data_IF_228225656158
#
_entry.id   IF_228225656158
#
_cell.length_a   1.000
_cell.length_b   1.000
_cell.length_c   1.000
_cell.angle_alpha   90.00
_cell.angle_beta   90.00
_cell.angle_gamma   90.00
#
_symmetry.space_group_name_H-M   'P 1'
#
loop_
_entity.id
_entity.type
_entity.pdbx_description
1 polymer ?
#
# COMPACT_ATOMS: atom_id res chain seq x y z
N UNK A 1 -15.74 12.72 11.37
CA UNK A 1 -16.34 12.06 10.03
C UNK A 1 -15.36 11.14 9.63
N UNK A 2 -15.56 9.81 9.54
CA UNK A 2 -14.70 8.98 9.00
C UNK A 2 -15.13 8.66 7.64
N UNK A 3 -14.02 8.86 6.55
CA UNK A 3 -14.97 8.30 5.31
C UNK A 3 -13.77 7.20 4.35
N UNK A 4 -15.05 6.53 3.87
CA UNK A 4 -14.15 5.81 2.18
C UNK A 4 -13.85 6.74 1.31
N UNK A 5 -13.09 6.36 0.69
CA UNK A 5 -12.79 6.18 -0.66
C UNK A 5 -12.88 5.81 -1.49
N UNK A 6 -13.50 5.69 -2.92
CA UNK A 6 -12.53 4.44 -3.63
C UNK A 6 -12.48 5.45 -5.27
N UNK A 7 -10.90 5.51 -5.29
CA UNK A 7 -10.36 6.42 -6.29
C UNK A 7 -10.89 6.23 -7.94
N UNK A 8 -10.96 7.16 -8.63
CA UNK A 8 -10.87 6.66 -9.93
C UNK A 8 -9.36 6.53 -10.59
N UNK A 9 -9.28 5.30 -10.67
CA UNK A 9 -7.96 4.74 -11.39
C UNK A 9 -7.84 3.91 -12.59
N UNK A 10 -9.03 3.64 -13.06
CA UNK A 10 -9.54 3.33 -14.21
C UNK A 10 -9.40 1.91 -14.49
N UNK A 11 -9.27 1.09 -14.95
CA UNK A 11 -8.92 -0.33 -14.54
C UNK A 11 -8.00 -0.86 -13.69
N UNK A 12 -8.33 -0.17 -12.12
CA UNK A 12 -7.46 -0.65 -11.27
C UNK A 12 -8.31 -0.33 -9.92
N UNK A 13 -7.22 -0.83 -8.64
CA UNK A 13 -7.87 -0.68 -7.44
C UNK A 13 -7.06 0.24 -6.70
N UNK A 14 -8.24 1.27 -6.09
CA UNK A 14 -7.19 2.35 -4.86
C UNK A 14 -8.15 2.73 -4.18
N UNK A 15 -8.16 2.53 -2.74
CA UNK A 15 -9.18 2.59 -1.78
C UNK A 15 -8.40 3.59 -0.49
N UNK A 16 -8.85 4.42 -0.14
CA UNK A 16 -8.52 5.87 0.90
C UNK A 16 -9.78 5.48 2.18
N UNK A 17 -9.22 4.93 3.11
CA UNK A 17 -9.67 5.08 4.69
C UNK A 17 -9.25 6.30 5.27
N UNK A 18 -10.19 7.53 5.56
CA UNK A 18 -9.85 8.32 6.37
C UNK A 18 -10.90 7.70 7.63
N UNK A 19 -10.07 7.73 8.62
CA UNK A 19 -10.57 7.12 10.42
C UNK A 19 -10.71 8.30 11.24
N UNK A 20 -11.36 8.89 11.63
CA UNK A 20 -11.57 10.04 12.72
C UNK A 20 -11.30 9.49 14.09
N UNK A 21 -10.36 9.51 15.07
CA UNK A 21 -10.24 8.87 16.05
C UNK A 21 -9.68 9.68 17.29
N UNK A 22 -9.69 9.23 18.50
CA UNK A 22 -9.42 10.31 19.02
C UNK A 22 -8.04 10.95 18.86
N UNK A 23 -7.46 9.94 18.66
CA UNK A 23 -5.81 10.34 18.55
C UNK A 23 -5.24 11.21 17.33
N UNK A 24 -6.68 12.03 16.73
CA UNK A 24 -6.74 12.47 14.73
C UNK A 24 -7.07 11.42 13.94
N UNK A 25 -6.84 12.55 12.34
CA UNK A 25 -7.24 11.36 11.57
C UNK A 25 -6.10 10.62 11.09
N UNK A 26 -6.57 9.43 11.08
CA UNK A 26 -5.53 7.96 10.59
C UNK A 26 -6.20 7.53 9.16
N UNK A 27 -4.62 7.27 8.22
CA UNK A 27 -5.24 6.62 6.86
C UNK A 27 -4.57 5.82 6.75
N UNK A 28 -5.88 5.09 5.83
CA UNK A 28 -5.49 3.76 5.69
C UNK A 28 -5.62 3.81 4.18
N UNK A 29 -4.89 2.73 3.40
CA UNK A 29 -4.72 3.10 1.85
C UNK A 29 -4.47 1.49 1.35
N UNK A 30 -5.13 1.03 0.57
CA UNK A 30 -5.63 -0.51 0.34
C UNK A 30 -5.45 -0.52 -1.02
N UNK A 31 -4.00 -0.91 -2.24
CA UNK A 31 -3.97 -0.45 -3.38
C UNK A 31 -3.61 0.83 -3.82
N UNK A 32 -3.10 1.13 -5.24
CA UNK A 32 -2.61 2.75 -5.38
C UNK A 32 -3.09 2.63 -6.92
N UNK A 33 -3.40 2.00 -7.24
CA UNK A 33 -4.07 1.78 -8.74
C UNK A 33 -2.92 1.56 -9.51
N UNK A 34 -3.11 2.56 -10.83
CA UNK A 34 -1.78 2.38 -11.96
C UNK A 34 -1.22 3.85 -11.88
N UNK A 35 0.42 3.49 -12.11
CA UNK A 35 0.99 4.28 -12.28
C UNK A 35 0.36 5.83 -12.85
N UNK A 36 -0.62 5.62 -13.55
CA UNK A 36 -0.81 6.85 -14.05
C UNK A 36 -2.61 6.89 -14.73
N UNK A 37 -3.14 7.19 -14.45
CA UNK A 37 -4.89 7.36 -15.05
C UNK A 37 -5.04 8.53 -15.78
N UNK A 38 -4.84 8.31 -17.01
CA UNK A 38 -5.12 9.75 -18.30
C UNK A 38 -4.62 10.82 -17.40
N UNK A 39 -3.22 10.59 -17.33
CA UNK A 39 -1.91 11.38 -17.22
C UNK A 39 -1.95 12.31 -15.87
N UNK A 40 -2.70 11.56 -14.88
CA UNK A 40 -3.13 11.96 -13.77
C UNK A 40 -2.14 11.04 -12.81
N UNK A 41 -2.02 11.03 -11.11
CA UNK A 41 -1.64 10.32 -10.27
C UNK A 41 -2.21 10.30 -9.21
N UNK A 42 -3.62 9.98 -9.50
CA UNK A 42 -4.76 9.59 -8.60
C UNK A 42 -4.48 9.59 -7.10
N UNK A 43 -4.03 9.07 -6.21
CA UNK A 43 -3.67 8.54 -5.19
C UNK A 43 -2.74 9.67 -4.34
N UNK A 44 -1.83 10.23 -4.93
CA UNK A 44 -0.81 11.35 -4.77
C UNK A 44 -1.70 12.61 -4.88
N UNK A 45 -2.37 12.68 -6.06
CA UNK A 45 -2.97 13.65 -5.84
C UNK A 45 -4.48 14.15 -5.07
N UNK A 46 -5.10 12.40 -4.37
CA UNK A 46 -5.85 12.88 -3.65
C UNK A 46 -5.05 13.26 -1.65
N UNK A 47 -4.36 12.59 -1.82
CA UNK A 47 -3.65 12.86 -0.30
C UNK A 47 -3.04 14.23 -0.45
N UNK A 48 -2.36 14.63 -1.48
CA UNK A 48 -1.93 16.13 -1.66
C UNK A 48 -3.19 17.11 -1.70
N UNK A 49 -4.41 17.00 -1.95
CA UNK A 49 -5.12 17.52 -1.67
C UNK A 49 -5.85 17.78 -0.34
N UNK A 50 -6.15 16.52 0.32
CA UNK A 50 -6.38 16.51 1.64
C UNK A 50 -5.29 16.99 2.99
N UNK A 51 -3.84 17.57 2.15
CA UNK A 51 -3.11 17.83 3.14
C UNK A 51 -2.28 16.08 3.66
N UNK A 52 -2.95 15.02 3.54
CA UNK A 52 -2.17 13.91 4.17
C UNK A 52 -0.87 13.55 3.53
N UNK A 53 0.30 13.99 4.50
CA UNK A 53 1.73 13.56 4.59
C UNK A 53 2.06 12.17 5.18
N UNK A 54 1.01 11.71 6.30
CA UNK A 54 1.74 10.01 6.08
C UNK A 54 0.39 8.83 6.59
N UNK A 55 0.41 8.23 5.54
CA UNK A 55 -0.38 6.94 5.92
C UNK A 55 -0.13 6.24 6.83
N UNK A 56 -1.03 5.97 7.98
CA UNK A 56 -0.51 4.78 8.64
C UNK A 56 -0.63 3.66 8.92
N UNK A 57 -1.59 3.16 7.66
CA UNK A 57 -1.02 1.93 6.76
C UNK A 57 -1.33 1.57 5.79
N UNK A 58 -0.39 0.88 5.15
CA UNK A 58 -0.48 1.37 3.89
C UNK A 58 -0.64 -0.12 3.62
N UNK A 59 -2.20 -1.26 2.52
CA UNK A 59 -1.76 -2.80 2.39
C UNK A 59 -1.82 -2.87 0.74
N UNK A 60 -0.82 -3.53 0.31
CA UNK A 60 -1.07 -4.11 -1.13
C UNK A 60 -1.29 -5.42 -1.16
N UNK A 61 -2.09 -5.53 -1.47
CA UNK A 61 -3.05 -6.77 -1.91
C UNK A 61 -2.04 -8.08 -3.03
N UNK A 62 -1.73 -7.48 -4.02
CA UNK A 62 -0.62 -7.89 -4.84
C UNK A 62 -0.04 -7.12 -5.62
N UNK A 63 1.11 -7.65 -6.47
CA UNK A 63 2.02 -7.21 -7.55
C UNK A 63 1.63 -7.01 -8.89
N UNK A 64 0.73 -6.58 -9.35
CA UNK A 64 -0.03 -6.15 -10.53
C UNK A 64 0.41 -4.83 -10.55
N UNK A 65 0.34 -4.30 -11.81
CA UNK A 65 0.85 -2.81 -12.35
C UNK A 65 -0.39 -2.04 -11.79
N UNK A 66 -1.40 -2.63 -11.69
CA UNK A 66 -2.89 -1.82 -11.81
C UNK A 66 -3.55 -1.89 -10.05
N UNK A 67 -2.30 -2.63 -9.21
CA UNK A 67 -2.49 -2.34 -7.77
C UNK A 67 -1.31 -1.43 -7.04
N UNK A 68 0.10 -2.02 -7.70
CA UNK A 68 1.30 -1.90 -7.20
C UNK A 68 1.17 0.12 -7.64
N UNK A 69 1.06 0.46 -8.78
CA UNK A 69 1.90 1.21 -9.66
C UNK A 69 1.40 2.71 -9.20
N UNK A 70 0.93 2.55 -8.75
CA UNK A 70 0.04 4.65 -7.80
C UNK A 70 1.20 4.81 -6.65
N UNK A 71 1.83 3.70 -6.00
CA UNK A 71 2.58 3.45 -4.99
C UNK A 71 4.30 4.14 -5.23
N UNK A 72 4.65 4.04 -6.51
CA UNK A 72 5.58 4.71 -6.74
C UNK A 72 5.99 6.53 -6.42
N UNK A 73 4.63 6.80 -6.70
CA UNK A 73 4.46 8.18 -6.53
C UNK A 73 4.48 8.57 -5.43
N UNK A 74 4.64 7.41 -4.28
CA UNK A 74 4.48 8.23 -2.72
C UNK A 74 6.02 8.45 -2.38
N UNK A 75 6.83 7.74 -3.38
CA UNK A 75 7.97 7.55 -2.80
C UNK A 75 8.85 9.23 -2.12
N UNK A 76 9.71 9.11 -1.00
CA UNK A 76 9.93 10.86 -0.55
C UNK A 76 9.04 11.71 -0.76
N UNK A 77 7.68 11.21 -0.87
CA UNK A 77 6.58 12.31 -0.75
C UNK A 77 5.33 12.35 0.34
N UNK A 78 5.24 10.79 0.61
CA UNK A 78 4.40 10.56 1.58
C UNK A 78 5.01 9.80 2.61
N UNK A 79 4.83 9.70 4.07
CA UNK A 79 5.60 8.80 5.50
C UNK A 79 4.52 7.64 5.37
N UNK A 80 4.89 6.27 5.06
CA UNK A 80 4.13 5.23 5.08
C UNK A 80 4.71 5.04 6.85
N UNK A 81 3.60 4.52 7.42
CA UNK A 81 4.32 3.81 8.99
C UNK A 81 4.24 2.39 8.96
N UNK A 82 2.92 1.31 8.57
CA UNK A 82 3.07 0.47 8.46
C UNK A 82 2.88 0.31 7.14
N UNK A 83 2.93 -0.82 6.35
CA UNK A 83 2.73 -1.71 5.20
C UNK A 83 2.67 -3.12 5.15
N UNK A 84 1.91 -3.34 4.43
CA UNK A 84 1.05 -5.09 4.88
C UNK A 84 1.20 -5.18 3.12
N UNK A 85 2.42 -6.41 2.98
CA UNK A 85 2.77 -6.77 1.50
C UNK A 85 2.71 -8.05 1.25
N UNK A 86 2.42 -8.62 -0.04
CA UNK A 86 2.88 -10.82 -0.29
C UNK A 86 4.36 -10.72 0.01
N UNK A 87 4.88 -9.82 0.03
CA UNK A 87 6.52 -10.43 0.30
C UNK A 87 7.26 -9.19 1.16
N UNK A 88 8.07 -9.43 2.12
CA UNK A 88 8.46 -8.45 3.02
C UNK A 88 9.89 -8.13 3.10
N UNK A 89 10.39 -8.48 1.52
CA UNK A 89 11.84 -8.55 1.36
C UNK A 89 12.08 -8.29 -0.12
N UNK A 90 13.03 -7.31 -0.28
CA UNK A 90 13.66 -6.96 -1.90
C UNK A 90 13.84 -8.03 -2.82
N UNK A 91 14.56 -9.28 -1.84
CA UNK A 91 15.08 -10.08 -2.66
C UNK A 91 13.84 -10.99 -3.04
N UNK A 92 12.62 -10.71 -2.90
CA UNK A 92 11.18 -11.03 -3.81
C UNK A 92 11.10 -10.64 -4.83
N UNK A 93 11.34 -8.97 -5.01
CA UNK A 93 11.69 -8.54 -6.86
C UNK A 93 12.34 -9.70 -7.53
N UNK A 94 13.82 -9.69 -7.10
CA UNK A 94 14.65 -10.62 -7.27
C UNK A 94 13.94 -12.13 -8.52
N UNK A 95 13.05 -12.45 -7.52
CA UNK A 95 12.08 -13.59 -7.75
C UNK A 95 10.86 -13.45 -8.95
N UNK A 96 10.66 -11.84 -8.81
CA UNK A 96 9.14 -12.18 -9.46
C UNK A 96 9.78 -11.15 -11.22
N UNK A 97 10.95 -10.52 -10.70
CA UNK A 97 11.49 -10.04 -12.81
C UNK A 97 11.03 -10.81 -13.62
N UNK A 98 11.73 -12.45 -13.09
CA UNK A 98 11.80 -12.85 -14.63
C UNK A 98 10.14 -13.57 -14.78
N UNK A 99 9.22 -13.55 -13.63
CA UNK A 99 8.12 -13.89 -14.22
C UNK A 99 7.48 -12.90 -15.05
N UNK A 100 7.62 -11.61 -14.57
CA UNK A 100 6.98 -10.33 -15.35
C UNK A 100 7.67 -9.54 -16.25
N UNK A 101 9.32 -9.97 -16.40
CA UNK A 101 9.55 -9.47 -17.43
C UNK A 101 10.03 -8.31 -17.79
N UNK A 102 9.64 -7.51 -16.84
CA UNK A 102 9.25 -6.19 -17.21
C UNK A 102 10.07 -4.66 -16.21
N UNK A 103 11.30 -4.34 -17.21
CA UNK A 103 12.55 -3.80 -16.25
C UNK A 103 12.32 -2.61 -15.18
N UNK A 104 11.26 -1.82 -16.14
CA UNK A 104 10.57 -0.49 -15.65
C UNK A 104 10.09 -1.10 -13.94
N UNK A 105 8.93 -1.87 -14.23
CA UNK A 105 8.17 -2.10 -13.24
C UNK A 105 9.06 -3.00 -12.09
N UNK A 106 10.60 -3.39 -12.45
CA UNK A 106 11.18 -4.36 -11.28
C UNK A 106 12.35 -3.01 -10.51
N UNK A 107 12.07 -2.16 -11.47
CA UNK A 107 13.16 -0.73 -10.92
C UNK A 107 12.66 0.07 -9.93
N UNK A 108 10.78 0.22 -10.33
CA UNK A 108 9.84 0.75 -8.86
C UNK A 108 9.82 -0.10 -7.93
N UNK A 109 9.47 -1.62 -8.24
CA UNK A 109 9.16 -1.87 -7.20
C UNK A 109 10.05 -1.51 -6.25
N UNK A 110 11.78 -1.88 -7.05
CA UNK A 110 12.73 -1.75 -5.87
C UNK A 110 12.37 -0.71 -4.99
N UNK A 111 13.23 0.15 -5.91
CA UNK A 111 12.70 1.30 -5.49
C UNK A 111 11.37 2.00 -4.08
N UNK A 112 10.62 1.56 -4.81
CA UNK A 112 9.68 1.78 -3.10
C UNK A 112 9.72 0.81 -2.14
N UNK A 113 9.91 -0.28 -2.14
CA UNK A 113 10.58 -1.11 -1.37
C UNK A 113 11.56 -0.47 -0.43
N UNK A 114 12.92 -0.46 -0.92
CA UNK A 114 13.51 0.37 -0.54
C UNK A 114 13.63 1.83 -0.05
N UNK A 115 12.53 2.68 -0.19
CA UNK A 115 12.13 3.79 0.59
C UNK A 115 11.16 3.29 1.95
N UNK A 116 10.47 2.49 1.52
CA UNK A 116 9.72 1.92 2.81
C UNK A 116 10.90 1.52 3.76
N UNK A 117 11.90 0.80 3.49
CA UNK A 117 13.26 0.26 4.56
C UNK A 117 13.52 1.59 4.75
N UNK A 118 14.13 2.36 4.32
CA UNK A 118 14.97 3.56 4.86
C UNK A 118 14.37 4.76 5.39
N UNK A 119 13.19 4.72 5.31
CA UNK A 119 12.31 5.19 6.05
C UNK A 119 11.30 4.99 7.65
N UNK A 120 12.00 4.01 7.34
CA UNK A 120 11.56 3.27 8.79
C UNK A 120 10.24 2.74 9.52
N UNK A 121 9.75 1.94 7.74
CA UNK A 121 8.18 1.20 7.66
C UNK A 121 8.65 -0.21 8.19
N UNK A 122 7.43 0.09 9.56
CA UNK A 122 6.89 -1.65 10.00
C UNK A 122 6.76 -2.48 8.73
N UNK A 123 7.21 -3.64 7.95
CA UNK A 123 6.99 -3.78 6.57
C UNK A 123 6.51 -5.10 7.57
N UNK A 124 5.08 -5.71 6.70
CA UNK A 124 4.59 -7.00 7.43
C UNK A 124 4.16 -7.95 6.46
N UNK A 125 4.91 -9.06 6.33
CA UNK A 125 4.33 -9.85 5.40
C UNK A 125 2.69 -10.25 5.03
N UNK A 126 1.85 -10.45 4.52
CA UNK A 126 0.67 -10.99 3.98
C UNK A 126 0.68 -12.24 4.50
N UNK A 127 1.75 -13.27 4.39
CA UNK A 127 1.66 -14.50 5.31
C UNK A 127 1.93 -14.31 7.16
N UNK A 128 2.17 -13.18 7.32
CA UNK A 128 2.20 -13.15 8.73
C UNK A 128 1.17 -12.19 9.24
N UNK A 129 0.03 -11.85 8.65
CA UNK A 129 -0.97 -10.89 8.75
C UNK A 129 -2.45 -12.03 9.24
N UNK A 130 -2.27 -13.07 8.83
CA UNK A 130 -3.43 -13.80 8.98
C UNK A 130 -3.86 -13.77 10.80
N UNK A 131 -5.58 -13.34 10.84
CA UNK A 131 -5.66 -13.19 12.13
C UNK A 131 -5.31 -11.80 12.53
N UNK A 132 -4.14 -11.06 12.22
CA UNK A 132 -3.94 -9.95 13.29
C UNK A 132 -4.57 -8.78 12.70
N UNK A 133 -4.89 -8.10 13.96
CA UNK A 133 -5.98 -6.93 14.07
C UNK A 133 -4.86 -5.51 13.92
N UNK A 134 -5.42 -4.45 13.11
CA UNK A 134 -4.98 -3.34 13.17
C UNK A 134 -5.92 -2.27 13.55
N UNK A 135 -5.66 -1.26 15.20
CA UNK A 135 -6.64 -0.76 15.99
C UNK A 135 -5.87 0.48 15.62
N UNK A 136 -7.21 1.11 15.67
CA UNK A 136 -6.99 2.85 15.33
C UNK A 136 -8.86 3.40 15.86
N UNK A 137 -7.86 3.58 17.23
CA UNK A 137 -9.10 3.99 18.48
C UNK A 137 -10.00 2.93 18.29
N UNK A 138 -11.76 3.67 17.69
CA UNK A 138 -12.85 2.29 18.36
C UNK A 138 -12.84 1.80 17.18
N UNK A 139 -11.61 1.52 15.63
CA UNK A 139 -11.43 0.74 14.42
C UNK A 139 -10.77 -0.18 14.43
N UNK A 140 -11.48 -1.31 14.00
CA UNK A 140 -10.27 -2.57 14.29
C UNK A 140 -10.50 -2.85 12.41
N UNK A 141 -9.26 -3.37 11.87
CA UNK A 141 -9.46 -3.75 10.77
C UNK A 141 -8.71 -5.20 11.17
N UNK A 142 -9.35 -6.53 10.73
CA UNK A 142 -8.88 -7.68 11.11
C UNK A 142 -8.37 -8.32 9.41
N UNK A 143 -7.64 -8.66 9.11
CA UNK A 143 -6.64 -9.34 8.30
C UNK A 143 -7.09 -10.98 8.65
N UNK A 144 -8.57 -11.19 7.57
CA UNK A 144 -9.37 -12.73 7.45
C UNK A 144 -8.48 -13.60 6.55
N UNK A 145 -7.45 -12.96 5.74
CA UNK A 145 -6.76 -13.89 4.76
C UNK A 145 -5.72 -13.43 4.62
N UNK A 146 -4.44 -14.29 3.98
CA UNK A 146 -4.39 -16.07 4.42
C UNK A 146 -4.93 -16.67 5.70
N UNK A 147 -5.44 -17.56 5.28
CA UNK A 147 -5.25 -18.62 6.91
C UNK A 147 -4.58 -19.25 7.05
N UNK A 148 -3.97 -19.14 8.19
CA UNK A 148 -2.47 -19.76 8.80
C UNK A 148 -2.65 -21.25 7.89
N UNK A 149 -1.48 -21.28 7.54
CA UNK A 149 -1.07 -22.94 7.05
C UNK A 149 -1.54 -22.78 5.52
N UNK A 150 -0.73 -22.18 4.23
CA UNK A 150 -0.14 -22.73 2.85
C UNK A 150 1.80 -22.69 3.12
N UNK A 151 2.05 -23.60 3.54
CA UNK A 151 3.25 -23.69 3.30
C UNK A 151 3.15 -24.41 1.46
N UNK A 152 3.73 -23.26 0.86
CA UNK A 152 3.53 -23.80 -0.67
C UNK A 152 4.95 -23.28 -0.68
#
# INVERSE_FOLDING_TARGET
>A
MSELHILDVGRADCTVLLLDTPQGQQTVVVDGGEKYHEGRRPLLEFLSQRKITSIDLLILTHLHQDHFGGFVHLVDQVQVRRAVAPCGDLRFADRVYPVFGDPEFYREYHTFFAYLERSGTELIRAGDCAGRAFSFGDYCLECLYPLQSSTL
#
